data_IF_622011620283
#
_entry.id   IF_622011620283
#
_cell.length_a   1.000
_cell.length_b   1.000
_cell.length_c   1.000
_cell.angle_alpha   90.00
_cell.angle_beta   90.00
_cell.angle_gamma   90.00
#
_symmetry.space_group_name_H-M   'P 1'
#
loop_
_entity.id
_entity.type
_entity.pdbx_description
1 polymer ?
#
# COMPACT_ATOMS: atom_id res chain seq x y z
N UNK A 1 -3.33 -2.44 -11.82
CA UNK A 1 -3.55 -1.66 -11.08
C UNK A 1 -1.75 -1.14 -10.37
N UNK A 2 -1.14 -0.75 -10.58
CA UNK A 2 0.14 -0.30 -9.70
C UNK A 2 -0.02 0.50 -8.61
N UNK A 3 0.90 0.53 -7.12
CA UNK A 3 0.80 0.86 -6.19
C UNK A 3 0.59 2.62 -6.21
N UNK A 4 1.22 3.19 -7.13
CA UNK A 4 1.11 4.81 -7.07
C UNK A 4 -0.41 5.17 -7.70
N UNK A 5 -1.09 4.49 -8.51
CA UNK A 5 -2.45 4.30 -9.29
C UNK A 5 -3.27 4.16 -7.92
N UNK A 6 -2.93 3.44 -6.83
CA UNK A 6 -3.91 3.09 -5.99
C UNK A 6 -3.76 3.87 -5.22
N UNK A 7 -2.45 4.41 -4.48
CA UNK A 7 -2.35 5.78 -3.66
C UNK A 7 -3.43 6.94 -4.03
N UNK A 8 -3.11 6.85 -5.31
CA UNK A 8 -3.92 7.98 -5.60
C UNK A 8 -5.13 8.38 -5.57
N UNK A 9 -5.68 7.07 -5.86
CA UNK A 9 -7.10 6.36 -5.72
C UNK A 9 -7.49 6.08 -4.43
N UNK A 10 -6.94 6.42 -3.18
CA UNK A 10 -6.87 5.59 -1.74
C UNK A 10 -8.09 5.57 -0.53
N UNK A 11 -8.77 6.88 -1.35
CA UNK A 11 -10.17 7.13 -0.97
C UNK A 11 -11.60 6.40 -1.18
N UNK A 12 -11.27 5.47 -2.57
CA UNK A 12 -12.21 4.64 -3.07
C UNK A 12 -11.96 3.37 -2.50
N UNK A 13 -10.65 2.85 -1.62
CA UNK A 13 -10.63 1.68 -1.13
C UNK A 13 -11.51 1.96 0.58
N UNK A 14 -12.07 0.85 0.90
CA UNK A 14 -12.68 0.17 2.21
C UNK A 14 -11.42 0.80 3.57
N UNK A 15 -11.51 1.17 4.52
CA UNK A 15 -10.41 1.55 5.51
C UNK A 15 -9.82 -0.02 5.89
N UNK A 16 -10.92 -1.39 5.66
CA UNK A 16 -10.52 -2.67 6.43
C UNK A 16 -9.90 -3.59 5.07
N UNK A 17 -9.77 -2.79 4.36
CA UNK A 17 -8.64 -3.10 2.71
C UNK A 17 -7.30 -2.78 2.85
N UNK A 18 -7.11 -4.21 2.26
CA UNK A 18 -5.63 -4.34 3.02
C UNK A 18 -4.42 -3.90 1.10
N UNK A 19 -3.59 -3.47 1.24
CA UNK A 19 -3.00 -3.48 -0.21
C UNK A 19 -1.62 -5.08 0.20
N UNK A 20 -1.66 -5.72 -0.87
CA UNK A 20 -0.66 -6.58 -1.35
C UNK A 20 -0.08 -6.68 -2.74
N UNK A 21 1.69 -6.09 -2.04
CA UNK A 21 2.35 -5.51 -3.33
C UNK A 21 3.63 -6.38 -4.25
N UNK A 22 3.83 -6.50 -4.97
CA UNK A 22 5.18 -7.37 -6.15
C UNK A 22 5.68 -6.49 -5.16
N UNK A 23 6.68 -7.52 -4.89
CA UNK A 23 8.55 -6.97 -4.85
C UNK A 23 9.28 -6.90 -5.92
N UNK A 24 10.33 -6.15 -6.13
CA UNK A 24 10.13 -4.97 -5.36
C UNK A 24 9.69 -3.81 -4.89
N UNK A 25 9.11 -3.21 -3.57
CA UNK A 25 8.08 -2.45 -3.81
C UNK A 25 8.93 -1.13 -4.12
N UNK A 26 7.86 -0.92 -5.46
CA UNK A 26 8.27 0.51 -5.97
C UNK A 26 6.80 1.10 -5.98
N UNK A 27 6.82 2.48 -6.82
CA UNK A 27 5.65 2.75 -7.08
C UNK A 27 4.87 2.62 -8.04
N UNK A 28 5.41 1.95 -8.80
CA UNK A 28 4.92 1.18 -10.36
C UNK A 28 4.74 -0.37 -10.64
N UNK A 29 5.16 -1.23 -9.06
CA UNK A 29 5.05 -2.27 -8.64
C UNK A 29 2.96 -2.92 -8.65
N UNK A 30 3.38 -3.96 -9.24
CA UNK A 30 1.35 -4.08 -9.27
C UNK A 30 1.02 -4.57 -7.76
N UNK A 31 -0.20 -4.39 -7.77
CA UNK A 31 -1.00 -4.32 -6.24
C UNK A 31 -2.36 -5.39 -6.54
N UNK A 32 -2.63 -5.82 -5.23
CA UNK A 32 -3.92 -6.48 -5.30
C UNK A 32 -4.72 -6.14 -4.16
N UNK A 33 -5.43 -5.58 -3.69
CA UNK A 33 -6.44 -5.16 -2.76
C UNK A 33 -7.68 -6.05 -2.21
N UNK A 34 -7.25 -6.65 -0.80
CA UNK A 34 -7.93 -7.80 -0.25
C UNK A 34 -8.16 -7.35 1.03
N UNK A 35 -9.51 -7.72 0.86
CA UNK A 35 -10.35 -7.29 2.30
C UNK A 35 -9.62 -8.42 3.63
N UNK A 36 -10.25 -7.87 4.69
CA UNK A 36 -8.90 -8.03 5.89
C UNK A 36 -9.75 -9.42 6.41
N UNK A 37 -10.95 -10.51 5.94
CA UNK A 37 -11.39 -12.07 6.33
C UNK A 37 -9.82 -12.49 5.90
N UNK A 38 -8.64 -12.24 5.60
CA UNK A 38 -7.74 -13.67 5.01
C UNK A 38 -6.60 -13.43 6.45
N UNK A 39 -7.12 -14.15 7.02
CA UNK A 39 -6.51 -14.71 8.42
C UNK A 39 -5.54 -14.91 8.58
N UNK A 40 -4.34 -13.33 8.62
CA UNK A 40 -3.08 -12.81 8.81
C UNK A 40 -1.60 -12.88 7.94
N UNK A 41 -2.36 -13.21 6.65
CA UNK A 41 -1.56 -13.74 5.65
C UNK A 41 -0.54 -13.07 5.11
N UNK A 42 0.49 -13.01 5.05
CA UNK A 42 1.77 -11.93 4.34
C UNK A 42 1.71 -12.09 2.90
N UNK A 43 1.56 -13.20 2.36
CA UNK A 43 1.43 -14.08 1.29
C UNK A 43 0.48 -13.83 0.63
N UNK A 44 0.36 -13.84 -0.81
CA UNK A 44 -1.07 -14.55 -1.82
C UNK A 44 -0.33 -14.31 -2.77
N UNK A 45 -0.89 -15.28 -3.71
CA UNK A 45 -0.92 -15.66 -5.15
C UNK A 45 -2.04 -15.65 -5.73
N UNK A 46 -1.68 -15.03 -7.03
CA UNK A 46 -2.80 -14.37 -8.28
C UNK A 46 -2.31 -14.78 -9.10
N UNK A 47 -2.69 -15.60 -10.42
CA UNK A 47 -2.11 -15.79 -12.00
C UNK A 47 -0.60 -16.01 -11.83
N UNK A 48 -0.17 -16.75 -11.05
CA UNK A 48 0.93 -16.95 -10.99
C UNK A 48 1.65 -15.60 -10.44
N UNK A 49 1.42 -15.00 -9.73
CA UNK A 49 2.04 -13.64 -9.14
C UNK A 49 2.14 -14.15 -7.97
N UNK A 50 3.66 -13.56 -6.94
CA UNK A 50 3.45 -13.51 -5.73
C UNK A 50 3.14 -12.40 -5.47
N UNK A 51 2.22 -11.97 -4.27
CA UNK A 51 2.53 -10.57 -3.78
C UNK A 51 2.57 -10.86 -1.90
N UNK A 52 2.96 -9.57 -1.86
CA UNK A 52 3.59 -9.71 -0.14
C UNK A 52 2.41 -8.49 0.59
N UNK A 53 2.01 -8.96 1.87
CA UNK A 53 1.42 -8.01 2.70
C UNK A 53 2.26 -6.80 2.41
N UNK A 54 1.65 -5.61 2.19
CA UNK A 54 2.36 -4.14 2.41
C UNK A 54 1.78 -3.59 3.60
N UNK A 55 0.21 -3.19 3.27
CA UNK A 55 -0.19 -2.15 4.82
C UNK A 55 -1.80 -1.98 4.41
N UNK A 56 -2.43 -2.11 5.47
CA UNK A 56 -3.97 -1.75 5.43
C UNK A 56 -4.47 -0.46 4.78
N UNK A 57 -4.95 0.14 4.46
CA UNK A 57 -6.15 1.67 3.79
C UNK A 57 -5.83 2.14 4.95
N UNK A 58 -6.31 1.97 6.61
CA UNK A 58 -6.80 3.28 7.40
C UNK A 58 -5.03 3.66 7.62
N UNK A 59 -4.04 2.27 8.03
CA UNK A 59 -2.98 2.99 8.14
C UNK A 59 -2.01 3.80 6.70
N UNK A 60 -2.31 3.75 5.72
CA UNK A 60 -1.93 4.25 4.52
C UNK A 60 -2.67 5.78 4.68
N UNK A 61 -3.77 5.99 5.06
CA UNK A 61 -4.31 7.20 5.40
C UNK A 61 -3.47 7.72 6.28
N UNK A 62 -3.49 7.43 7.35
CA UNK A 62 -2.79 8.19 9.05
C UNK A 62 -1.92 8.57 8.44
N UNK A 63 -0.64 7.66 7.35
CA UNK A 63 0.50 8.01 7.11
C UNK A 63 0.16 9.63 5.91
N UNK A 64 -0.50 9.58 5.47
CA UNK A 64 -0.94 10.67 4.48
C UNK A 64 -1.12 11.73 5.43
N UNK A 65 -2.08 11.24 6.25
CA UNK A 65 -2.53 12.69 7.18
C UNK A 65 -1.29 13.70 7.81
N UNK A 66 -0.02 12.17 8.36
CA UNK A 66 1.13 13.21 9.25
C UNK A 66 1.98 13.65 8.24
N UNK A 67 1.60 13.79 6.93
CA UNK A 67 2.60 14.24 5.83
C UNK A 67 1.60 15.32 5.09
N UNK A 68 0.66 15.93 5.73
CA UNK A 68 -0.02 16.89 5.17
C UNK A 68 0.11 18.52 5.54
N UNK A 69 0.81 18.37 6.63
CA UNK A 69 1.61 19.82 6.90
C UNK A 69 3.11 19.61 6.47
N UNK A 70 3.22 18.61 5.97
CA UNK A 70 4.88 18.70 5.20
C UNK A 70 4.75 19.58 3.77
N UNK A 71 5.48 20.38 3.33
CA UNK A 71 5.77 21.06 1.85
C UNK A 71 6.59 19.15 1.20
N UNK A 72 5.92 18.76 1.18
CA UNK A 72 6.38 17.94 0.10
C UNK A 72 5.42 17.18 -0.63
N UNK A 73 6.00 17.14 -2.10
CA UNK A 73 4.83 16.57 -3.00
C UNK A 73 4.59 15.03 -3.02
N UNK A 74 3.53 15.06 -3.85
CA UNK A 74 2.70 13.37 -3.64
C UNK A 74 3.58 12.27 -4.09
N UNK A 75 4.18 12.49 -5.07
CA UNK A 75 5.78 11.20 -5.03
C UNK A 75 6.37 11.24 -3.72
N UNK A 76 6.62 12.20 -2.76
CA UNK A 76 7.40 11.88 -1.64
C UNK A 76 6.64 11.64 -0.76
N UNK A 77 5.47 11.87 -0.51
CA UNK A 77 4.78 10.92 0.31
C UNK A 77 4.56 9.89 0.23
N UNK A 78 4.55 9.47 -1.44
CA UNK A 78 3.91 7.70 -1.78
C UNK A 78 5.67 7.31 -1.20
N UNK A 79 6.92 7.78 -1.83
CA UNK A 79 7.93 6.70 -1.31
C UNK A 79 8.22 6.85 0.32
N UNK A 80 7.73 7.87 1.03
CA UNK A 80 7.64 7.30 2.66
C UNK A 80 6.83 6.35 2.91
N UNK A 81 5.83 6.46 2.56
CA UNK A 81 4.58 4.96 2.23
C UNK A 81 5.28 4.06 2.10
N UNK A 82 6.08 4.01 0.93
CA UNK A 82 6.86 2.58 1.06
C UNK A 82 8.29 2.82 1.96
N UNK A 83 8.78 3.59 2.53
CA UNK A 83 9.67 3.40 3.31
C UNK A 83 9.05 2.90 4.99
N UNK A 84 8.39 3.07 5.26
CA UNK A 84 7.44 2.74 6.25
C UNK A 84 7.47 1.49 6.12
N UNK A 85 6.40 1.00 5.18
CA UNK A 85 6.42 -0.43 4.74
C UNK A 85 7.65 -1.22 4.93
N UNK A 86 8.44 -1.06 4.49
CA UNK A 86 9.99 -1.97 4.10
C UNK A 86 10.74 -1.66 5.66
N UNK A 87 10.51 -1.07 5.95
CA UNK A 87 11.17 -1.24 7.81
C UNK A 87 9.85 -1.36 8.86
N UNK A 88 8.78 -1.76 8.30
CA UNK A 88 7.30 -2.39 9.37
C UNK A 88 7.57 -3.90 9.06
N UNK A 89 8.13 -4.25 7.96
CA UNK A 89 8.16 -5.50 8.07
C UNK A 89 9.34 -6.19 8.06
#
# INVERSE_FOLDING_TARGET
MTLIEALVSRDQFSHEDIFFVEEPWTLHSKIQVVIMDVDGRTKIEVDGRTYLYFLEIFLINELFEDLEDQNINFEEKCQRVISYAINDA
#
